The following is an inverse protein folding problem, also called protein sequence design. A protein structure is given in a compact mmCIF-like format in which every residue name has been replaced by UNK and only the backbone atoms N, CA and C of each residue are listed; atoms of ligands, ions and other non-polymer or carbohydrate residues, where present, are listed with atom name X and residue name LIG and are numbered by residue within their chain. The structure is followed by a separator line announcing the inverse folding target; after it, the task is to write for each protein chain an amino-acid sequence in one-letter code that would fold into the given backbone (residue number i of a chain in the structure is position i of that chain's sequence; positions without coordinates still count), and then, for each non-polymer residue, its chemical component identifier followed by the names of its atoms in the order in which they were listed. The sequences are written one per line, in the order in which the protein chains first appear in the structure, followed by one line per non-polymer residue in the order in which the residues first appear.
data_IF_602181974456
#
_entry.id   IF_602181974456
#
_cell.length_a   1.000
_cell.length_b   1.000
_cell.length_c   1.000
_cell.angle_alpha   90.00
_cell.angle_beta   90.00
_cell.angle_gamma   90.00
#
_symmetry.space_group_name_H-M   'P 1'
#
loop_
_entity.id
_entity.type
_entity.pdbx_description
1 polymer ?
#
# COMPACT_ATOMS: atom_id res chain seq x y z
N UNK A 1 -26.54 -5.84 -2.74
CA UNK A 1 -24.58 -6.03 -2.64
C UNK A 1 -24.24 -5.37 -1.71
N UNK A 2 -24.15 -6.09 -0.26
CA UNK A 2 -23.60 -5.65 0.58
C UNK A 2 -22.13 -5.11 0.21
N UNK A 3 -21.65 -4.13 0.56
CA UNK A 3 -20.35 -3.83 0.71
C UNK A 3 -19.57 -3.35 2.15
N UNK A 4 -18.56 -4.05 2.92
CA UNK A 4 -18.08 -3.21 4.06
C UNK A 4 -17.12 -2.26 3.85
N UNK A 5 -16.98 -1.31 4.74
CA UNK A 5 -15.19 -0.57 4.73
C UNK A 5 -14.42 -1.52 5.58
N UNK A 6 -13.51 -1.62 5.21
CA UNK A 6 -12.14 -2.20 6.27
C UNK A 6 -11.25 -1.17 6.13
N UNK A 7 -10.81 -1.06 7.10
CA UNK A 7 -9.87 -0.37 7.70
C UNK A 7 -8.80 -0.83 7.55
N UNK A 8 -7.70 -0.44 6.69
CA UNK A 8 -6.19 -1.16 6.99
C UNK A 8 -5.49 -0.53 7.25
N UNK A 9 -4.14 -0.92 8.67
CA UNK A 9 -3.58 -0.31 9.28
C UNK A 9 -2.86 -1.24 8.98
N UNK A 10 -0.89 -0.07 8.57
CA UNK A 10 -0.12 -0.57 8.92
C UNK A 10 1.26 0.51 9.71
N UNK A 11 2.00 -0.41 10.51
CA UNK A 11 2.90 0.54 10.93
C UNK A 11 4.58 -0.02 10.06
N UNK A 12 5.06 1.22 9.30
CA UNK A 12 6.48 1.10 8.51
C UNK A 12 6.89 2.58 8.54
N UNK A 13 8.23 2.14 8.91
CA UNK A 13 8.84 3.61 8.52
C UNK A 13 9.38 4.07 6.64
N UNK A 14 8.52 5.25 6.65
CA UNK A 14 8.62 5.40 5.01
C UNK A 14 9.44 6.94 5.06
N UNK A 15 10.58 6.34 4.29
CA UNK A 15 11.55 7.61 3.60
C UNK A 15 10.49 8.66 2.83
N UNK A 16 10.82 9.65 3.01
CA UNK A 16 10.40 11.29 2.36
C UNK A 16 10.28 10.83 0.75
N UNK A 17 9.13 10.22 0.39
CA UNK A 17 8.93 10.14 -1.00
C UNK A 17 8.20 8.96 -1.25
N UNK A 18 8.07 7.72 -0.22
CA UNK A 18 7.80 6.68 -0.11
C UNK A 18 6.35 6.74 0.26
N UNK A 19 5.43 5.78 -0.54
CA UNK A 19 4.45 5.59 -0.24
C UNK A 19 4.04 3.66 0.32
N UNK A 20 3.29 3.33 0.93
CA UNK A 20 2.50 2.31 1.28
C UNK A 20 1.43 1.88 0.23
N UNK A 21 1.42 0.93 -0.43
CA UNK A 21 0.02 0.43 -0.59
C UNK A 21 -0.42 -0.97 -1.17
N UNK A 22 -1.85 -1.01 -0.86
CA UNK A 22 -2.26 -2.38 -0.75
C UNK A 22 -2.67 -2.72 -2.57
N UNK A 23 -2.60 -4.27 -2.56
CA UNK A 23 -3.59 -4.63 -3.80
C UNK A 23 -4.13 -5.82 -3.03
N UNK A 24 -5.43 -6.23 -3.69
CA UNK A 24 -5.80 -7.22 -3.41
C UNK A 24 -6.99 -8.34 -4.88
N UNK A 25 -7.18 -9.48 -4.15
CA UNK A 25 -8.07 -9.94 -5.23
C UNK A 25 -9.40 -9.65 -5.78
N UNK A 26 -9.15 -9.00 -4.43
CA UNK A 26 -10.87 -7.56 -5.10
C UNK A 26 -11.06 -6.79 -5.70
N UNK A 27 -11.79 -6.51 -6.27
CA UNK A 27 -12.41 -5.34 -7.30
C UNK A 27 -12.06 -4.19 -6.46
N UNK A 28 -12.15 -4.13 -5.34
CA UNK A 28 -12.06 -2.88 -4.27
C UNK A 28 -10.60 -2.56 -3.90
N UNK A 29 -10.33 -3.45 -4.14
CA UNK A 29 -8.44 -3.44 -4.04
C UNK A 29 -7.48 -3.34 -5.22
N UNK A 30 -8.48 -3.81 -6.55
CA UNK A 30 -7.70 -3.70 -7.61
C UNK A 30 -7.33 -4.46 -8.03
N UNK A 31 -8.04 -5.82 -7.40
CA UNK A 31 -8.28 -7.23 -8.76
C UNK A 31 -6.32 -7.52 -8.90
N UNK A 32 -5.27 -7.60 -8.16
CA UNK A 32 -4.43 -7.53 -8.35
C UNK A 32 -3.64 -6.71 -9.63
N UNK A 33 -4.29 -5.38 -9.72
CA UNK A 33 -3.55 -4.40 -10.79
C UNK A 33 -3.14 -3.41 -10.28
N UNK A 34 -1.49 -3.14 -10.39
CA UNK A 34 -0.63 -2.13 -9.75
C UNK A 34 -1.22 -0.68 -10.02
N UNK A 35 -2.22 -1.08 -11.26
CA UNK A 35 -2.81 0.67 -11.62
C UNK A 35 -3.95 0.67 -10.60
N UNK A 36 -4.13 -0.01 -9.74
CA UNK A 36 -5.49 -0.17 -9.44
C UNK A 36 -5.22 -0.07 -7.65
N UNK A 37 -4.05 -0.04 -7.41
CA UNK A 37 -3.43 -0.73 -5.91
C UNK A 37 -4.12 0.44 -5.17
N UNK A 38 -4.26 0.54 -4.06
CA UNK A 38 -5.02 1.45 -3.17
C UNK A 38 -3.57 2.45 -2.28
N UNK A 39 -3.37 3.05 -2.82
CA UNK A 39 -1.66 3.87 -1.50
C UNK A 39 -3.23 4.03 -0.22
N UNK A 40 -1.84 3.44 1.25
CA UNK A 40 -2.48 4.41 2.09
C UNK A 40 -1.74 5.10 2.38
N UNK A 41 -2.00 6.26 3.48
CA UNK A 41 -2.15 7.35 3.88
C UNK A 41 -1.37 7.55 5.38
N UNK A 42 -0.41 8.39 5.51
CA UNK A 42 0.04 8.57 6.94
C UNK A 42 -0.31 9.58 7.66
N UNK A 43 -1.34 8.69 8.73
CA UNK A 43 -1.92 9.16 9.93
C UNK A 43 -1.22 10.62 10.72
N UNK A 44 -1.68 11.53 10.37
CA UNK A 44 -0.89 13.10 10.97
C UNK A 44 -0.86 12.81 12.36
N UNK A 45 0.40 12.46 12.77
CA UNK A 45 0.47 12.29 14.09
C UNK A 45 2.02 11.31 14.54
N UNK A 46 1.20 10.33 13.59
CA UNK A 46 2.62 9.13 13.81
C UNK A 46 2.95 9.12 11.94
N UNK A 47 4.13 9.43 11.67
CA UNK A 47 5.14 8.93 10.62
C UNK A 47 5.50 7.52 10.37
N UNK A 48 5.06 6.89 11.15
CA UNK A 48 5.10 5.08 11.16
C UNK A 48 3.83 4.51 10.46
N UNK A 49 3.20 5.29 10.59
CA UNK A 49 1.03 4.44 10.49
C UNK A 49 0.84 5.29 9.53
N UNK A 50 0.70 4.17 8.98
CA UNK A 50 -0.10 4.08 7.39
C UNK A 50 -1.26 3.51 7.54
N UNK A 51 -2.73 4.09 7.28
CA UNK A 51 -3.72 3.77 7.12
C UNK A 51 -4.89 3.97 6.04
N UNK A 52 -5.49 3.21 5.43
CA UNK A 52 -6.31 3.05 4.25
C UNK A 52 -8.10 2.39 4.56
N UNK A 53 -8.99 2.76 3.68
CA UNK A 53 -9.99 2.41 4.09
C UNK A 53 -10.84 2.11 2.60
N UNK A 54 -11.21 0.74 2.63
CA UNK A 54 -10.96 0.05 1.27
C UNK A 54 -13.18 -0.45 1.36
N UNK A 55 -13.10 -0.54 0.32
CA UNK A 55 -14.53 -0.68 0.06
C UNK A 55 -14.77 -2.62 -0.26
N UNK A 56 -15.58 -3.56 0.61
CA UNK A 56 -15.14 -4.87 0.09
C UNK A 56 -16.51 -5.26 0.16
N UNK A 57 -17.00 -6.26 -0.87
CA UNK A 57 -18.00 -6.89 -0.71
C UNK A 57 -17.92 -7.84 0.30
N UNK A 58 -19.26 -8.05 0.79
CA UNK A 58 -19.45 -9.06 1.98
C UNK A 58 -19.86 -10.47 1.42
N UNK A 59 -18.56 -11.47 2.42
CA UNK A 59 -19.09 -12.80 1.95
C UNK A 59 -18.06 -13.09 0.50
N UNK A 60 -17.20 -12.36 0.09
CA UNK A 60 -16.19 -12.96 -0.47
C UNK A 60 -14.67 -13.06 0.19
N UNK A 61 -14.18 -14.17 0.26
CA UNK A 61 -12.97 -14.22 1.04
C UNK A 61 -11.43 -13.42 -0.37
N UNK A 62 -11.05 -12.24 0.39
CA UNK A 62 -9.97 -11.82 -0.77
C UNK A 62 -8.89 -11.96 0.06
N UNK A 63 -7.51 -12.02 -0.56
CA UNK A 63 -6.62 -12.53 -0.44
C UNK A 63 -5.88 -10.51 -0.93
N UNK A 64 -5.26 -10.03 0.08
CA UNK A 64 -4.50 -8.97 -0.31
C UNK A 64 -3.12 -8.99 -0.05
N UNK A 65 -2.21 -7.86 -0.42
CA UNK A 65 -0.78 -8.26 -0.29
C UNK A 65 -0.27 -6.78 0.30
N UNK A 66 0.22 -6.05 1.21
CA UNK A 66 0.74 -4.60 0.94
C UNK A 66 2.33 -4.91 0.41
N UNK A 67 2.72 -3.56 0.04
CA UNK A 67 3.98 -3.04 -0.78
C UNK A 67 3.88 -1.67 -0.62
N UNK A 68 5.58 -1.69 -0.21
CA UNK A 68 5.90 -0.46 -0.16
C UNK A 68 6.84 0.28 -1.49
N UNK A 69 6.33 1.46 -2.15
CA UNK A 69 7.03 2.07 -3.19
C UNK A 69 7.66 3.10 -2.91
N UNK A 70 8.29 3.36 -4.36
CA UNK A 70 8.57 5.29 -4.26
C UNK A 70 7.55 5.88 -5.09
N UNK A 71 7.15 6.77 -5.52
CA UNK A 71 6.04 7.09 -6.57
C UNK A 71 7.40 8.13 -7.05
N UNK A 72 8.32 7.64 -7.54
CA UNK A 72 9.12 8.23 -8.79
C UNK A 72 8.06 9.17 -9.33
N UNK A 73 8.01 10.28 -9.38
CA UNK A 73 7.49 11.14 -10.52
C UNK A 73 9.09 12.10 -11.47
N UNK A 74 9.81 11.10 -12.20
CA UNK A 74 10.81 10.81 -13.11
C UNK A 74 10.13 11.20 -14.51
N UNK A 75 10.28 12.50 -15.24
CA UNK A 75 10.12 12.17 -16.26
C UNK A 75 10.70 11.18 -17.29
N UNK A 76 9.96 10.22 -17.48
CA UNK A 76 10.29 8.97 -17.67
C UNK A 76 10.55 7.60 -17.45
N UNK A 77 9.38 6.95 -16.79
CA UNK A 77 9.24 5.82 -16.53
C UNK A 77 9.23 5.52 -14.68
N UNK A 78 8.08 5.57 -14.24
CA UNK A 78 7.70 5.06 -13.01
C UNK A 78 8.67 3.44 -12.66
N UNK A 79 9.38 3.58 -11.91
CA UNK A 79 9.89 2.44 -11.82
C UNK A 79 9.34 2.03 -10.08
N UNK A 80 8.81 0.96 -9.58
CA UNK A 80 8.52 0.53 -8.35
C UNK A 80 9.82 -0.03 -7.69
N UNK A 81 10.90 -0.13 -7.32
CA UNK A 81 12.14 -0.42 -6.77
C UNK A 81 11.62 -1.58 -5.41
N UNK A 82 10.84 -2.28 -5.93
CA UNK A 82 10.93 -3.46 -4.58
C UNK A 82 12.18 -3.73 -3.84
N UNK A 83 12.26 -3.00 -2.98
CA UNK A 83 13.59 -3.08 -1.79
C UNK A 83 14.01 -4.69 -1.31
N UNK A 84 14.56 -5.41 -2.06
CA UNK A 84 14.73 -6.29 -2.04
C UNK A 84 16.42 -6.50 -1.04
N UNK A 85 16.20 -6.81 0.29
CA UNK A 85 17.46 -6.74 0.93
C UNK A 85 17.95 -5.67 2.00
N UNK A 86 18.01 -6.11 3.24
CA UNK A 86 18.88 -5.09 4.46
C UNK A 86 20.11 -5.07 3.91
N UNK A 87 20.34 -3.70 4.22
CA UNK A 87 22.33 -3.45 4.33
C UNK A 87 22.30 -2.63 5.70
N UNK A 88 21.43 -2.77 7.20
CA UNK A 88 21.85 -1.91 8.10
C UNK A 88 23.45 -1.65 8.41
N UNK A 89 24.83 -1.36 7.35
CA UNK A 89 25.62 -1.24 8.29
C UNK A 89 25.72 -0.40 9.29
N UNK A 90 25.97 -0.48 10.71
CA UNK A 90 26.09 0.33 11.67
C UNK A 90 27.52 0.68 11.95
N UNK A 91 27.61 1.68 12.00
CA UNK A 91 28.89 2.53 12.07
C UNK A 91 29.46 3.16 13.29
#
# INVERSE_FOLDING_TARGET
METCEVTLAIRGEASPGEVFAVVGSCEALGSWSHQKAVTLHPVGGDECMWTTTVTVPKGVVTQYRYFKGFFLESKQHTRILMMDSLDFTMG
#
